data_IF_778598252406
#
_entry.id   IF_778598252406
#
_cell.length_a   1.000
_cell.length_b   1.000
_cell.length_c   1.000
_cell.angle_alpha   90.00
_cell.angle_beta   90.00
_cell.angle_gamma   90.00
#
_symmetry.space_group_name_H-M   'P 1'
#
loop_
_entity.id
_entity.type
_entity.pdbx_description
1 polymer ?
#
# COMPACT_ATOMS: atom_id res chain seq x y z
N UNK A 1 3.79 -2.55 17.06
CA UNK A 1 5.89 -2.46 16.76
C UNK A 1 5.87 -4.22 17.00
N UNK A 2 5.25 -5.23 17.39
CA UNK A 2 5.53 -6.59 16.82
C UNK A 2 5.46 -7.10 15.41
N UNK A 3 4.81 -6.29 14.12
CA UNK A 3 4.71 -6.70 13.12
C UNK A 3 6.22 -6.15 12.34
N UNK A 4 6.53 -5.07 12.86
CA UNK A 4 7.88 -4.29 12.29
C UNK A 4 8.91 -4.92 12.36
N UNK A 5 9.06 -5.55 13.62
CA UNK A 5 9.82 -6.27 14.34
C UNK A 5 10.63 -7.89 13.82
N UNK A 6 8.79 -8.12 13.49
CA UNK A 6 8.69 -9.80 12.79
C UNK A 6 9.46 -9.51 11.23
N UNK A 7 8.98 -8.57 10.97
CA UNK A 7 9.74 -8.25 8.93
C UNK A 7 10.91 -8.28 8.96
N UNK A 8 11.21 -7.29 9.78
CA UNK A 8 13.23 -6.68 9.76
C UNK A 8 13.68 -8.06 10.35
N UNK A 9 13.43 -8.81 11.17
CA UNK A 9 14.25 -9.97 11.93
C UNK A 9 14.05 -11.53 10.71
N UNK A 10 12.69 -11.63 10.32
CA UNK A 10 12.44 -12.79 8.84
C UNK A 10 13.53 -12.40 8.00
N UNK A 11 13.75 -10.89 7.65
CA UNK A 11 14.40 -10.27 6.18
C UNK A 11 16.09 -10.54 6.70
N UNK A 12 16.30 -10.10 7.78
CA UNK A 12 17.62 -10.32 8.90
C UNK A 12 17.99 -11.99 8.39
N UNK A 13 17.35 -12.57 9.11
CA UNK A 13 17.54 -13.76 9.13
C UNK A 13 17.25 -14.92 7.75
N UNK A 14 16.74 -14.48 6.61
CA UNK A 14 16.80 -14.29 5.36
C UNK A 14 18.83 -13.99 4.85
N UNK A 15 18.66 -13.04 4.52
CA UNK A 15 19.39 -12.59 4.42
C UNK A 15 21.05 -13.49 4.95
N UNK A 16 21.01 -13.69 6.02
CA UNK A 16 22.20 -14.46 6.82
C UNK A 16 22.20 -16.09 6.09
N UNK A 17 20.60 -16.44 5.88
CA UNK A 17 20.88 -18.00 5.71
C UNK A 17 20.95 -18.03 4.11
N UNK A 18 20.62 -17.54 3.07
CA UNK A 18 21.54 -17.16 1.78
C UNK A 18 22.78 -16.55 1.53
N UNK A 19 23.10 -15.99 2.07
CA UNK A 19 24.54 -15.88 2.31
C UNK A 19 25.26 -17.34 2.74
N UNK A 20 24.99 -18.04 3.69
CA UNK A 20 25.62 -19.29 3.92
C UNK A 20 25.49 -20.62 3.01
N UNK A 21 24.53 -20.75 2.42
CA UNK A 21 23.83 -21.33 1.49
C UNK A 21 24.20 -20.75 0.13
N UNK A 22 24.92 -19.84 -0.32
CA UNK A 22 25.32 -19.78 -1.53
C UNK A 22 23.92 -19.12 -2.79
N UNK A 23 22.79 -19.02 -1.77
CA UNK A 23 22.01 -18.93 -2.86
C UNK A 23 21.34 -17.47 -3.18
N UNK A 24 21.06 -17.10 -4.32
CA UNK A 24 20.58 -15.92 -4.90
C UNK A 24 19.38 -15.15 -4.22
N UNK A 25 19.67 -14.19 -3.75
CA UNK A 25 18.19 -13.39 -3.43
C UNK A 25 17.91 -12.18 -3.18
N UNK A 26 16.47 -11.51 -3.99
CA UNK A 26 16.39 -10.01 -3.88
C UNK A 26 15.29 -9.62 -3.23
N UNK A 27 15.15 -9.22 -2.39
CA UNK A 27 14.00 -8.82 -1.57
C UNK A 27 13.12 -7.65 -2.20
N UNK A 28 12.15 -7.86 -2.50
CA UNK A 28 11.04 -6.73 -2.71
C UNK A 28 10.10 -5.87 -1.13
N UNK A 29 10.53 -4.79 -1.12
CA UNK A 29 9.80 -4.12 0.21
C UNK A 29 8.93 -3.31 0.15
N UNK A 30 7.60 -3.58 0.14
CA UNK A 30 6.12 -2.56 0.14
C UNK A 30 6.00 -2.10 1.33
N UNK A 31 5.30 -0.71 0.84
CA UNK A 31 4.27 -0.45 1.73
C UNK A 31 2.88 -1.23 2.24
N UNK A 32 2.19 0.26 2.51
CA UNK A 32 0.59 0.16 1.90
C UNK A 32 -0.04 -0.75 0.46
N UNK A 33 -0.31 -1.63 0.43
CA UNK A 33 -0.39 -2.70 -1.52
C UNK A 33 -2.12 -2.22 -1.09
N UNK A 34 -2.17 -1.38 -2.30
CA UNK A 34 -3.48 -1.17 -2.73
C UNK A 34 -3.66 -1.14 -4.45
N UNK A 35 -4.96 -1.39 -4.79
CA UNK A 35 -5.06 -1.62 -6.08
C UNK A 35 -6.24 -2.87 -6.33
N UNK A 36 -6.81 -3.08 -7.26
CA UNK A 36 -8.20 -4.14 -7.80
C UNK A 36 -7.57 -5.56 -7.05
N UNK A 37 -9.00 -5.94 -6.76
CA UNK A 37 -8.55 -7.21 -5.86
C UNK A 37 -9.30 -8.65 -6.79
N UNK A 38 -8.42 -9.37 -6.92
CA UNK A 38 -8.73 -10.36 -7.09
C UNK A 38 -9.36 -11.41 -5.98
N UNK A 39 -8.71 -11.62 -4.99
CA UNK A 39 -9.78 -12.46 -3.95
C UNK A 39 -10.74 -11.73 -3.62
N UNK A 40 -11.71 -12.40 -2.77
CA UNK A 40 -13.27 -11.88 -2.10
C UNK A 40 -12.95 -11.20 -0.82
N UNK A 41 -11.65 -11.40 -0.37
CA UNK A 41 -11.05 -11.08 1.39
C UNK A 41 -10.45 -9.90 0.91
N UNK A 42 -10.18 -8.82 2.35
CA UNK A 42 -9.47 -7.85 2.11
C UNK A 42 -8.36 -7.99 3.03
N UNK A 43 -7.18 -7.23 2.44
CA UNK A 43 -6.04 -7.26 3.09
C UNK A 43 -6.45 -5.86 4.26
N UNK A 44 -4.76 -5.74 4.89
CA UNK A 44 -5.36 -4.82 5.80
C UNK A 44 -5.27 -3.10 5.35
N UNK A 45 -4.81 -3.01 3.74
CA UNK A 45 -4.28 -1.63 3.60
C UNK A 45 -5.91 -1.63 2.69
N UNK A 46 -6.40 -2.71 2.02
CA UNK A 46 -7.72 -2.30 1.07
C UNK A 46 -8.70 -1.95 2.49
N UNK A 47 -8.69 -2.70 3.37
CA UNK A 47 -9.52 -2.54 4.62
C UNK A 47 -9.76 -0.99 5.14
N UNK A 48 -8.10 -0.62 4.93
CA UNK A 48 -8.13 0.84 5.65
C UNK A 48 -8.68 1.63 4.51
N UNK A 49 -8.53 1.79 3.39
CA UNK A 49 -9.45 2.66 2.15
C UNK A 49 -11.10 2.19 2.33
N UNK A 50 -11.56 1.16 2.48
CA UNK A 50 -12.82 0.71 2.76
C UNK A 50 -13.34 1.51 4.00
N UNK A 51 -12.64 1.37 5.44
CA UNK A 51 -13.01 2.05 6.18
C UNK A 51 -13.44 3.68 6.17
N UNK A 52 -12.14 4.30 5.00
CA UNK A 52 -12.77 6.09 4.78
C UNK A 52 -13.71 5.58 4.25
N UNK A 53 -14.37 4.72 3.09
CA UNK A 53 -15.60 5.24 2.78
C UNK A 53 -16.59 4.31 2.59
N UNK A 54 -16.36 3.55 4.12
CA UNK A 54 -17.77 3.05 4.80
C UNK A 54 -18.59 3.94 5.86
N UNK A 55 -18.06 5.02 5.82
CA UNK A 55 -19.02 5.83 6.94
C UNK A 55 -18.30 5.90 8.62
N UNK A 56 -17.20 5.93 8.57
CA UNK A 56 -16.23 6.68 9.52
C UNK A 56 -16.77 7.75 10.12
N UNK A 57 -16.30 8.09 10.98
CA UNK A 57 -16.68 9.27 11.78
C UNK A 57 -15.37 10.21 11.32
N UNK A 58 -14.44 9.95 12.00
CA UNK A 58 -12.69 9.98 12.03
C UNK A 58 -11.96 9.33 11.04
N UNK A 59 -10.77 9.76 10.59
CA UNK A 59 -9.66 9.58 9.92
C UNK A 59 -8.58 9.16 10.94
N UNK A 60 -7.55 8.76 11.21
CA UNK A 60 -6.25 8.64 11.88
C UNK A 60 -5.22 9.19 11.39
N UNK A 61 -4.51 9.94 12.36
CA UNK A 61 -3.44 10.48 12.40
C UNK A 61 -2.30 9.99 12.30
N UNK A 62 -2.34 9.26 10.92
CA UNK A 62 -0.96 8.57 10.32
C UNK A 62 -0.59 8.78 8.89
N UNK A 63 0.62 8.30 8.49
CA UNK A 63 1.05 8.75 7.18
C UNK A 63 1.81 7.17 6.77
N UNK A 64 1.84 7.08 5.71
CA UNK A 64 2.25 5.73 5.24
C UNK A 64 2.97 6.17 3.90
N UNK A 65 3.52 5.11 3.49
CA UNK A 65 3.88 4.86 1.96
C UNK A 65 2.48 3.79 1.54
N UNK A 66 2.18 4.24 0.06
CA UNK A 66 1.36 3.37 -0.77
C UNK A 66 1.89 3.21 -2.11
N UNK A 67 1.44 2.01 -2.32
CA UNK A 67 2.12 1.84 -4.03
C UNK A 67 1.04 0.58 -4.42
N UNK A 68 0.66 0.33 -5.94
CA UNK A 68 -0.42 -0.30 -6.11
C UNK A 68 0.01 -1.88 -6.43
N UNK A 69 -0.69 -2.70 -6.20
CA UNK A 69 -0.81 -4.23 -5.93
C UNK A 69 -0.04 -4.82 -7.42
N UNK A 70 -0.22 -4.07 -8.63
CA UNK A 70 0.27 -4.41 -10.02
C UNK A 70 1.79 -4.15 -10.27
N UNK A 71 2.08 -2.76 -9.67
CA UNK A 71 3.43 -2.21 -9.43
C UNK A 71 4.46 -3.31 -8.53
N UNK A 72 4.04 -3.53 -7.75
CA UNK A 72 4.41 -4.49 -6.53
C UNK A 72 4.65 -6.08 -7.58
N UNK A 73 3.45 -6.65 -8.16
CA UNK A 73 4.03 -7.64 -8.95
C UNK A 73 4.64 -7.69 -9.92
N UNK A 74 4.59 -6.37 -10.85
CA UNK A 74 5.31 -6.10 -11.68
C UNK A 74 6.81 -6.59 -11.56
N UNK A 75 7.05 -5.48 -10.12
CA UNK A 75 8.36 -5.30 -9.42
C UNK A 75 9.50 -6.36 -9.20
N UNK A 76 8.46 -8.00 -8.98
CA UNK A 76 8.88 -9.29 -8.30
C UNK A 76 9.21 -10.08 -9.90
N UNK A 77 8.44 -10.14 -10.86
CA UNK A 77 9.09 -10.36 -12.06
C UNK A 77 10.13 -9.76 -12.55
N UNK A 78 10.24 -8.68 -12.93
CA UNK A 78 11.72 -7.22 -13.41
C UNK A 78 12.69 -8.03 -12.64
N UNK A 79 12.62 -7.68 -11.13
CA UNK A 79 13.77 -8.54 -10.29
C UNK A 79 14.14 -10.22 -10.53
N UNK A 80 13.08 -10.97 -10.64
CA UNK A 80 13.69 -12.02 -10.59
C UNK A 80 14.03 -12.28 -12.40
N UNK A 81 13.40 -11.60 -13.29
CA UNK A 81 14.42 -12.07 -14.93
C UNK A 81 15.10 -11.46 -14.86
N UNK A 82 15.83 -9.84 -14.31
CA UNK A 82 16.90 -9.62 -14.53
C UNK A 82 17.94 -9.89 -13.85
N UNK A 83 19.28 -10.72 -14.63
CA UNK A 83 20.37 -11.15 -13.43
C UNK A 83 21.24 -9.90 -13.36
N UNK A 84 20.97 -8.94 -13.37
CA UNK A 84 21.55 -7.64 -12.48
C UNK A 84 21.06 -7.19 -11.34
N UNK A 85 19.51 -7.60 -10.76
CA UNK A 85 19.04 -7.37 -9.83
C UNK A 85 19.74 -7.92 -8.73
N UNK A 86 19.74 -6.77 -7.30
CA UNK A 86 20.48 -7.37 -6.30
C UNK A 86 20.18 -6.65 -5.09
N UNK A 87 20.05 -7.63 -3.88
CA UNK A 87 19.60 -6.62 -2.93
C UNK A 87 18.38 -6.83 -2.80
N UNK A 88 17.99 -4.91 -1.93
CA UNK A 88 16.73 -5.08 -1.77
C UNK A 88 15.86 -3.58 -2.68
N UNK A 89 14.92 -3.98 -2.92
CA UNK A 89 14.18 -3.00 -3.36
C UNK A 89 12.95 -2.49 -2.55
N UNK A 90 12.66 -0.78 -2.83
CA UNK A 90 11.66 -0.52 -1.91
C UNK A 90 10.60 -0.03 -3.02
N UNK A 91 9.54 -0.50 -2.48
CA UNK A 91 8.20 -0.68 -3.20
C UNK A 91 7.08 0.62 -2.62
N UNK A 92 7.49 1.90 -3.01
CA UNK A 92 6.39 3.10 -2.28
C UNK A 92 6.66 3.98 -4.16
N UNK A 93 5.45 4.26 -4.23
CA UNK A 93 4.97 5.32 -4.80
C UNK A 93 4.77 6.57 -4.00
N UNK A 94 3.96 6.78 -3.15
CA UNK A 94 4.10 7.86 -2.52
C UNK A 94 3.85 7.60 -1.13
N UNK A 95 4.02 8.57 -0.14
CA UNK A 95 3.97 8.97 1.33
C UNK A 95 2.87 9.64 1.36
N UNK A 96 1.62 9.37 2.23
CA UNK A 96 0.92 10.38 2.11
C UNK A 96 -0.08 10.13 3.97
N UNK A 97 -0.68 11.26 4.05
CA UNK A 97 -1.18 11.18 5.47
C UNK A 97 -2.54 10.81 5.06
N UNK A 98 -3.32 10.64 5.78
CA UNK A 98 -5.06 10.04 6.10
C UNK A 98 -5.55 11.44 4.89
N UNK A 99 -5.09 12.06 5.61
CA UNK A 99 -5.92 13.44 4.91
C UNK A 99 -5.93 13.75 3.57
N UNK A 100 -4.17 13.46 2.46
CA UNK A 100 -3.94 13.46 1.55
C UNK A 100 -4.71 12.28 0.59
N UNK A 101 -4.96 11.31 1.29
CA UNK A 101 -6.21 10.62 0.69
C UNK A 101 -7.45 10.69 1.15
N UNK A 102 -8.24 11.36 1.70
CA UNK A 102 -9.27 12.16 1.77
C UNK A 102 -9.44 13.02 0.98
N UNK A 103 -8.45 13.87 0.21
CA UNK A 103 -8.56 14.55 -0.77
C UNK A 103 -8.77 14.33 -2.22
N UNK A 104 -8.18 13.06 -2.18
CA UNK A 104 -7.66 12.13 -3.62
C UNK A 104 -9.02 11.56 -3.51
N UNK A 105 -9.64 11.02 -2.48
CA UNK A 105 -11.73 10.64 -2.60
C UNK A 105 -12.50 11.62 -2.50
N UNK A 106 -12.21 12.76 -2.44
CA UNK A 106 -13.25 13.87 -2.78
C UNK A 106 -12.89 14.15 -3.88
N UNK A 107 -12.12 14.54 -4.69
CA UNK A 107 -12.00 14.88 -5.85
C UNK A 107 -12.22 14.02 -7.02
N UNK A 108 -12.06 12.55 -6.53
CA UNK A 108 -12.86 11.19 -7.41
C UNK A 108 -14.32 11.11 -7.17
N UNK A 109 -14.60 11.39 -6.32
CA UNK A 109 -16.00 11.05 -5.48
C UNK A 109 -16.31 12.05 -4.94
N UNK A 110 -16.90 13.04 -5.48
CA UNK A 110 -17.94 14.17 -5.03
C UNK A 110 -19.10 14.01 -4.14
N UNK A 111 -19.58 13.07 -4.09
CA UNK A 111 -21.05 12.69 -3.43
C UNK A 111 -20.98 11.41 -2.18
N UNK A 112 -19.67 11.25 -2.19
CA UNK A 112 -19.27 10.06 -0.90
C UNK A 112 -19.06 10.61 0.09
N UNK A 113 -19.63 10.14 1.21
CA UNK A 113 -19.63 10.50 2.65
C UNK A 113 -18.32 9.79 3.46
N UNK A 114 -17.41 11.00 4.00
CA UNK A 114 -15.76 10.99 3.84
C UNK A 114 -15.84 11.16 5.31
N UNK A 115 -14.93 10.72 6.08
CA UNK A 115 -14.85 11.86 7.64
C UNK A 115 -14.49 12.60 7.57
N UNK A 116 -14.60 13.78 8.15
CA UNK A 116 -13.75 15.55 8.13
C UNK A 116 -12.71 15.75 9.16
N UNK A 117 -13.08 15.03 10.28
CA UNK A 117 -12.47 14.67 11.64
C UNK A 117 -11.36 14.17 11.45
N UNK A 118 -10.06 14.84 12.03
CA UNK A 118 -8.98 13.43 12.57
C UNK A 118 -9.15 13.01 13.86
N UNK A 119 -8.62 11.41 14.01
CA UNK A 119 -8.57 10.73 15.35
C UNK A 119 -8.48 11.44 16.44
N UNK A 120 -7.37 12.36 16.25
CA UNK A 120 -6.67 13.06 17.35
C UNK A 120 -6.73 14.43 17.13
N UNK A 121 -6.30 15.64 18.15
CA UNK A 121 -5.88 16.66 17.44
C UNK A 121 -4.46 17.06 17.98
N UNK A 122 -3.36 16.10 17.66
CA UNK A 122 -2.12 16.44 17.81
C UNK A 122 -1.79 16.82 16.42
N UNK A 123 -0.42 17.60 16.04
CA UNK A 123 -0.24 17.96 14.94
C UNK A 123 0.17 16.64 14.06
N UNK A 124 -0.29 16.70 12.62
CA UNK A 124 -0.12 16.02 11.77
C UNK A 124 1.20 15.16 11.49
N UNK A 125 1.09 13.95 11.75
CA UNK A 125 2.42 13.41 11.26
C UNK A 125 2.49 13.56 9.60
N UNK A 126 3.79 13.86 9.75
CA UNK A 126 4.60 14.57 8.92
C UNK A 126 4.96 13.45 7.82
N UNK A 127 4.23 13.84 6.26
CA UNK A 127 5.36 13.29 4.76
C UNK A 127 6.71 13.14 4.87
N UNK A 128 7.09 12.25 4.73
CA UNK A 128 8.73 12.07 4.25
C UNK A 128 8.62 11.31 2.73
N UNK A 129 10.02 11.10 2.32
CA UNK A 129 10.35 10.74 0.81
C UNK A 129 11.04 8.82 1.32
N UNK A 130 10.56 8.68 0.10
CA UNK A 130 10.84 7.35 -0.40
C UNK A 130 12.07 7.07 -1.25
N UNK A 131 13.20 6.54 -1.37
CA UNK A 131 13.72 6.61 -2.89
C UNK A 131 13.42 5.66 -3.35
N UNK A 132 12.91 6.04 -4.68
CA UNK A 132 12.47 5.33 -6.32
C UNK A 132 13.60 4.69 -7.00
N UNK A 133 14.70 5.07 -6.76
CA UNK A 133 15.82 4.62 -8.17
C UNK A 133 16.32 3.59 -7.83
N UNK A 134 16.39 2.41 -7.53
CA UNK A 134 16.58 1.37 -7.57
C UNK A 134 15.51 0.61 -8.48
N UNK A 135 13.98 0.97 -7.96
CA UNK A 135 12.69 0.32 -8.03
C UNK A 135 12.80 0.51 -9.75
N UNK A 136 12.97 2.07 -10.37
CA UNK A 136 12.61 2.20 -11.45
C UNK A 136 14.12 2.24 -12.45
N UNK A 137 15.45 1.55 -11.68
CA UNK A 137 16.30 0.94 -12.28
C UNK A 137 16.15 -0.38 -12.87
N UNK A 138 15.43 -1.50 -11.83
CA UNK A 138 14.93 -2.43 -12.69
C UNK A 138 13.76 -2.47 -13.78
N UNK A 139 13.28 -1.17 -14.08
CA UNK A 139 12.12 -0.68 -15.13
C UNK A 139 10.49 -0.76 -14.52
N UNK A 140 10.26 -0.50 -13.29
CA UNK A 140 9.85 -0.33 -12.59
C UNK A 140 8.93 0.89 -12.77
N UNK A 141 7.58 1.08 -13.46
CA UNK A 141 6.67 2.20 -13.41
C UNK A 141 5.89 2.42 -12.58
N UNK A 142 5.57 3.55 -11.91
CA UNK A 142 4.99 3.49 -10.84
C UNK A 142 3.37 3.83 -11.01
N UNK A 143 2.48 3.36 -10.75
CA UNK A 143 1.12 3.52 -10.94
C UNK A 143 0.80 4.64 -9.97
N UNK A 144 -0.29 6.03 -10.34
CA UNK A 144 -0.40 7.41 -9.26
C UNK A 144 -1.05 7.12 -7.94
N UNK A 145 -0.48 7.02 -7.16
CA UNK A 145 -1.86 6.86 -5.91
C UNK A 145 -3.17 7.24 -6.06
N UNK A 146 -3.52 8.19 -6.77
CA UNK A 146 -5.19 8.63 -7.46
C UNK A 146 -5.44 7.56 -7.99
N UNK A 147 -4.66 7.01 -8.98
CA UNK A 147 -5.54 5.66 -9.53
C UNK A 147 -5.79 4.80 -8.82
N UNK A 148 -4.38 4.25 -7.92
CA UNK A 148 -4.65 3.34 -7.03
C UNK A 148 -5.85 3.23 -6.38
N UNK A 149 -5.77 4.44 -5.73
CA UNK A 149 -7.14 4.82 -5.03
C UNK A 149 -8.63 4.35 -5.58
N UNK A 150 -8.21 4.92 -6.90
CA UNK A 150 -9.62 4.75 -7.78
C UNK A 150 -9.79 3.44 -7.57
N UNK A 151 -8.78 2.58 -8.38
CA UNK A 151 -8.85 1.30 -8.97
C UNK A 151 -9.70 0.24 -7.12
N UNK A 152 -8.77 1.27 -6.05
CA UNK A 152 -9.47 -0.15 -4.91
C UNK A 152 -10.67 0.24 -4.84
N UNK A 153 -11.27 1.20 -4.70
CA UNK A 153 -12.72 1.71 -4.51
C UNK A 153 -13.68 1.15 -5.34
N UNK A 154 -12.99 0.75 -6.70
CA UNK A 154 -14.13 0.35 -7.91
C UNK A 154 -14.48 -1.41 -7.25
N UNK A 155 -13.14 -1.76 -6.97
CA UNK A 155 -12.95 -3.12 -6.87
C UNK A 155 -13.75 -3.26 -5.72
N UNK A 156 -13.30 -2.16 -4.65
CA UNK A 156 -14.61 -2.68 -3.34
C UNK A 156 -15.98 -2.86 -3.26
N UNK A 157 -16.66 -2.13 -4.27
CA UNK A 157 -17.99 -1.83 -4.90
C UNK A 157 -18.42 -2.56 -6.08
N UNK A 158 -17.65 -3.70 -6.50
CA UNK A 158 -17.61 -4.29 -7.38
C UNK A 158 -17.98 -5.95 -6.42
N UNK A 159 -17.26 -6.07 -5.47
CA UNK A 159 -16.93 -6.92 -4.97
C UNK A 159 -17.82 -6.60 -3.62
N UNK A 160 -18.69 -6.04 -3.69
CA UNK A 160 -20.12 -5.56 -2.98
C UNK A 160 -19.28 -5.75 -1.21
N UNK A 161 -18.21 -4.82 -1.20
CA UNK A 161 -17.82 -4.90 0.54
C UNK A 161 -18.57 -3.55 1.24
N UNK A 162 -19.27 -2.54 0.14
CA UNK A 162 -20.09 -1.46 0.89
C UNK A 162 -21.56 -2.05 1.12
N UNK A 163 -21.49 -2.17 2.92
CA UNK A 163 -23.23 -1.97 3.31
C UNK A 163 -23.43 -3.27 3.09
N UNK A 164 -22.80 -4.79 4.11
CA UNK A 164 -24.06 -5.84 4.21
C UNK A 164 -24.92 -4.98 4.97
N UNK A 165 -26.01 -4.45 4.43
CA UNK A 165 -27.62 -4.58 4.72
C UNK A 165 -28.32 -5.64 3.80
N UNK A 166 -27.66 -6.72 3.77
CA UNK A 166 -28.90 -7.93 3.24
C UNK A 166 -29.46 -8.00 4.49
N UNK A 167 -31.37 -7.52 3.91
CA UNK A 167 -32.32 -7.97 4.50
C UNK A 167 -32.14 -9.14 5.32
N UNK A 168 -32.52 -9.18 6.80
CA UNK A 168 -33.49 -10.26 7.29
C UNK A 168 -34.80 -9.38 8.03
#
# INVERSE_FOLDING_TARGET
LWYVLSKTLAEDAAWKFVKEKGIDMVAINPAMVIGPLLQPTLNTSSGAVLNLVNGAETYPNSTFGWVNVKDVANAHILAFENPSANGRYLMVERVAHYSDILKILRDLYPTMRLPEKCADDNPLMQNYQVSKERAKSLGVEFTPLEESIKETVESLKEKRFFGGSSAM
#
